data_IF_257157257010
#
_entry.id   IF_257157257010
#
_cell.length_a   1.000
_cell.length_b   1.000
_cell.length_c   1.000
_cell.angle_alpha   90.00
_cell.angle_beta   90.00
_cell.angle_gamma   90.00
#
_symmetry.space_group_name_H-M   'P 1'
#
loop_
_entity.id
_entity.type
_entity.pdbx_description
1 polymer ?
#
# COMPACT_ATOMS: atom_id res chain seq x y z
N UNK A 1 4.17 -21.65 11.87
CA UNK A 1 2.80 -21.08 11.61
C UNK A 1 3.21 -19.46 12.51
N UNK A 2 3.45 -18.44 11.80
CA UNK A 2 3.98 -17.00 12.43
C UNK A 2 3.33 -16.22 11.43
N UNK A 3 2.19 -15.67 12.00
CA UNK A 3 1.68 -14.45 11.04
C UNK A 3 2.11 -13.48 12.02
N UNK A 4 3.65 -13.10 11.48
CA UNK A 4 3.94 -11.70 12.10
C UNK A 4 3.57 -10.37 12.08
N UNK A 5 2.82 -9.65 12.26
CA UNK A 5 2.52 -7.97 12.20
C UNK A 5 3.63 -7.54 12.43
N UNK A 6 4.87 -7.02 11.34
CA UNK A 6 6.15 -6.68 11.66
C UNK A 6 6.33 -5.28 11.02
N UNK A 7 5.01 -4.59 11.15
CA UNK A 7 5.32 -3.08 11.21
C UNK A 7 3.92 -2.75 11.31
N UNK A 8 4.11 -1.28 12.22
CA UNK A 8 2.90 -0.43 12.53
C UNK A 8 3.31 0.54 12.45
N UNK A 9 2.94 1.87 11.95
CA UNK A 9 3.13 2.74 11.72
C UNK A 9 2.51 3.53 13.42
N UNK A 10 3.28 4.84 13.87
CA UNK A 10 2.46 5.81 14.50
C UNK A 10 1.53 6.56 13.51
N UNK A 11 0.10 6.39 12.96
CA UNK A 11 -0.53 7.38 11.84
C UNK A 11 -0.84 8.81 12.74
N UNK A 12 -0.47 9.19 14.00
CA UNK A 12 -0.03 10.25 14.38
C UNK A 12 0.79 10.99 13.78
N UNK A 13 2.25 10.74 13.46
CA UNK A 13 3.09 11.53 13.61
C UNK A 13 3.24 12.21 11.78
N UNK A 14 2.71 11.53 11.02
CA UNK A 14 2.69 11.65 9.56
C UNK A 14 4.06 11.79 8.77
N UNK A 15 5.51 11.17 9.55
CA UNK A 15 6.23 10.96 8.83
C UNK A 15 6.29 9.83 8.12
N UNK A 16 7.97 9.83 7.20
CA UNK A 16 7.64 8.89 5.95
C UNK A 16 8.11 7.42 6.75
N UNK A 17 7.91 6.47 6.75
CA UNK A 17 8.42 5.39 7.57
C UNK A 17 8.86 4.24 6.03
N UNK A 18 9.78 3.75 6.68
CA UNK A 18 10.52 2.22 5.76
C UNK A 18 10.03 1.19 6.55
N UNK A 19 9.22 0.23 6.05
CA UNK A 19 8.59 -1.36 6.72
C UNK A 19 9.10 -2.07 5.99
N UNK A 20 10.05 -3.28 6.44
CA UNK A 20 10.42 -4.55 6.03
C UNK A 20 9.87 -6.06 6.25
N UNK A 21 8.93 -6.87 6.02
CA UNK A 21 8.60 -8.29 6.27
C UNK A 21 9.10 -9.00 6.51
N UNK A 22 10.21 -9.30 5.31
CA UNK A 22 11.59 -9.86 5.09
C UNK A 22 11.06 -11.46 4.74
N UNK A 23 11.39 -12.07 5.40
CA UNK A 23 11.00 -13.64 4.99
C UNK A 23 9.91 -14.11 5.98
N UNK A 24 8.77 -15.02 5.31
CA UNK A 24 7.23 -15.41 5.90
C UNK A 24 5.96 -14.32 5.11
N UNK A 25 4.82 -14.50 5.78
CA UNK A 25 3.48 -13.84 4.91
C UNK A 25 3.82 -12.75 5.87
N UNK A 26 3.83 -11.94 5.61
CA UNK A 26 3.72 -10.91 6.55
C UNK A 26 2.41 -9.51 5.83
N UNK A 27 2.09 -8.71 7.21
CA UNK A 27 1.44 -7.62 6.79
C UNK A 27 1.83 -6.00 7.34
N UNK A 28 1.81 -5.80 6.11
CA UNK A 28 2.60 -4.21 6.32
C UNK A 28 1.85 -3.13 6.20
N UNK A 29 1.11 -2.77 7.18
CA UNK A 29 0.23 -1.40 7.09
C UNK A 29 1.09 0.12 6.75
N UNK A 30 0.66 0.91 5.94
CA UNK A 30 1.25 1.82 5.65
C UNK A 30 0.34 2.50 5.29
N UNK A 31 0.87 4.00 6.08
CA UNK A 31 0.02 5.39 5.71
C UNK A 31 0.62 6.04 4.18
N UNK A 32 0.15 7.32 4.19
CA UNK A 32 0.38 8.17 3.26
C UNK A 32 2.18 8.68 3.03
N UNK A 33 2.94 8.53 2.52
CA UNK A 33 4.40 8.67 2.33
C UNK A 33 5.04 7.78 2.87
N UNK A 34 4.61 6.43 3.31
CA UNK A 34 5.26 5.44 3.56
C UNK A 34 5.95 4.64 2.61
N UNK A 35 6.94 4.09 2.73
CA UNK A 35 7.60 2.70 1.77
C UNK A 35 7.63 1.23 2.86
N UNK A 36 6.95 0.67 1.92
CA UNK A 36 6.63 -0.95 2.34
C UNK A 36 7.48 -1.81 1.52
N UNK A 37 8.48 -2.72 2.08
CA UNK A 37 8.90 -4.29 0.92
C UNK A 37 8.31 -5.24 1.61
N UNK A 38 7.64 -5.60 1.25
CA UNK A 38 7.26 -7.31 1.99
C UNK A 38 8.65 -8.25 1.71
N UNK A 39 9.48 -9.00 0.75
CA UNK A 39 10.68 -9.19 0.70
C UNK A 39 9.73 -10.63 0.17
N UNK A 40 10.04 -12.34 0.72
CA UNK A 40 9.81 -13.50 0.04
C UNK A 40 8.74 -13.89 1.22
N UNK A 41 7.55 -14.34 0.69
CA UNK A 41 6.44 -14.31 1.26
C UNK A 41 5.32 -14.34 0.60
N UNK A 42 4.27 -14.05 1.22
CA UNK A 42 2.79 -13.84 0.10
C UNK A 42 2.47 -13.08 1.07
N UNK A 43 2.44 -11.33 0.75
CA UNK A 43 2.41 -10.50 2.25
C UNK A 43 1.24 -9.70 1.58
N UNK A 44 0.91 -9.10 2.96
CA UNK A 44 -0.26 -8.52 2.72
C UNK A 44 -0.03 -6.37 3.04
N UNK A 45 -0.01 -5.59 1.87
CA UNK A 45 0.04 -4.45 1.91
C UNK A 45 -1.40 -3.97 2.35
N UNK A 46 -1.35 -3.22 3.26
CA UNK A 46 -2.66 -2.42 3.91
C UNK A 46 -2.04 -0.60 3.70
N UNK A 47 -2.92 -0.05 2.49
CA UNK A 47 -2.82 1.25 2.50
C UNK A 47 -3.98 2.00 3.12
N UNK A 48 -3.58 3.04 4.53
CA UNK A 48 -4.38 3.61 5.19
C UNK A 48 -5.07 4.83 4.58
N UNK A 49 -5.95 5.51 4.06
CA UNK A 49 -6.60 6.39 3.66
C UNK A 49 -7.57 7.14 4.60
N UNK A 50 -6.95 8.51 4.53
CA UNK A 50 -8.20 9.63 5.37
C UNK A 50 -8.12 10.60 4.08
N UNK A 51 -9.16 11.66 4.12
CA UNK A 51 -9.14 13.67 3.70
C UNK A 51 -7.77 13.71 4.19
N UNK A 52 -7.45 13.90 4.87
CA UNK A 52 -6.47 14.42 5.67
C UNK A 52 -5.34 14.51 5.59
N UNK A 53 -4.96 13.20 5.08
CA UNK A 53 -3.84 12.51 4.21
C UNK A 53 -3.42 13.31 2.89
N UNK A 54 -1.93 13.22 2.85
CA UNK A 54 -1.52 13.91 1.73
C UNK A 54 -0.56 13.06 1.03
N UNK A 55 0.29 12.45 0.16
CA UNK A 55 1.57 11.64 -0.61
C UNK A 55 0.77 10.56 -0.88
N UNK A 56 1.45 9.58 -1.13
CA UNK A 56 1.31 8.48 -1.58
C UNK A 56 2.39 7.36 -0.93
N UNK A 57 1.56 6.12 -0.26
CA UNK A 57 2.20 5.04 -0.40
C UNK A 57 3.24 4.25 -1.33
N UNK A 58 4.40 3.97 -1.15
CA UNK A 58 5.48 3.19 -1.98
C UNK A 58 5.49 1.65 -1.75
N UNK A 59 5.64 0.86 -2.80
CA UNK A 59 5.50 -0.55 -2.37
C UNK A 59 6.83 -1.16 -3.48
N UNK A 60 7.30 -1.92 -3.09
CA UNK A 60 9.08 -1.46 -3.48
C UNK A 60 9.13 -2.95 -4.37
N UNK A 61 8.30 -4.40 -4.45
CA UNK A 61 8.50 -5.58 -4.25
C UNK A 61 7.43 -6.48 -4.25
N UNK A 62 6.08 -5.60 -4.83
CA UNK A 62 4.84 -6.82 -4.93
C UNK A 62 4.56 -7.97 -5.83
N UNK A 63 4.47 -8.93 -5.74
CA UNK A 63 3.96 -9.87 -6.09
C UNK A 63 2.70 -10.34 -6.09
N UNK A 64 2.37 -10.26 -7.53
CA UNK A 64 0.96 -10.45 -8.12
C UNK A 64 0.39 -11.58 -8.01
N UNK A 65 1.64 -12.60 -7.92
CA UNK A 65 1.10 -14.14 -7.64
C UNK A 65 1.04 -14.79 -6.48
N UNK A 66 1.69 -13.74 -5.45
CA UNK A 66 1.66 -14.02 -3.88
C UNK A 66 0.76 -12.96 -3.23
N UNK A 67 1.20 -11.37 -3.45
CA UNK A 67 1.26 -10.68 -2.56
C UNK A 67 -0.21 -10.23 -2.60
N UNK A 68 -0.93 -9.76 -1.93
CA UNK A 68 -2.14 -8.33 -2.30
C UNK A 68 -1.96 -7.26 -1.49
N UNK A 69 -2.64 -6.25 -1.99
CA UNK A 69 -2.44 -4.95 -1.71
C UNK A 69 -4.32 -4.48 -1.20
N UNK A 70 -4.43 -3.78 -0.17
CA UNK A 70 -6.16 -3.68 0.58
C UNK A 70 -5.72 -1.96 0.73
N UNK A 71 -6.97 -1.39 -0.32
CA UNK A 71 -6.74 0.04 0.23
C UNK A 71 -7.99 0.07 1.67
N UNK A 72 -7.61 0.29 2.55
CA UNK A 72 -8.46 0.61 3.57
C UNK A 72 -8.69 2.47 3.64
N UNK A 73 -10.29 2.61 3.80
CA UNK A 73 -10.61 3.72 4.18
C UNK A 73 -11.51 4.16 4.55
N UNK A 74 -11.28 5.38 5.25
CA UNK A 74 -12.60 6.24 6.78
C UNK A 74 -13.56 6.31 5.79
N UNK A 75 -14.87 5.94 5.95
CA UNK A 75 -15.78 5.77 5.16
C UNK A 75 -16.49 6.78 5.33
N UNK A 76 -16.26 7.30 6.82
CA UNK A 76 -16.88 8.76 7.70
C UNK A 76 -16.51 9.87 5.93
N UNK A 77 -15.03 10.05 5.35
CA UNK A 77 -14.66 11.08 4.34
C UNK A 77 -15.68 10.78 3.49
N UNK A 78 -16.05 9.95 3.19
CA UNK A 78 -16.53 10.04 1.72
C UNK A 78 -18.01 9.60 1.79
N UNK A 79 -19.18 10.04 0.57
CA UNK A 79 -20.12 10.33 0.54
C UNK A 79 -20.83 8.91 -0.10
N UNK A 80 -19.90 8.49 -0.78
CA UNK A 80 -20.06 7.08 -1.60
C UNK A 80 -18.92 6.16 -1.49
N UNK A 81 -18.98 5.01 -2.18
CA UNK A 81 -17.81 4.18 -2.12
C UNK A 81 -16.71 4.74 -3.31
N UNK A 82 -15.73 4.91 -2.80
CA UNK A 82 -14.46 5.45 -3.97
C UNK A 82 -14.59 4.22 -4.83
N UNK A 83 -14.07 4.54 -6.10
CA UNK A 83 -13.27 4.40 -7.22
C UNK A 83 -12.49 4.13 -7.41
N UNK A 84 -11.93 2.79 -7.28
CA UNK A 84 -10.13 2.26 -7.33
C UNK A 84 -9.95 2.20 -9.29
N UNK A 85 -8.95 2.44 -9.37
CA UNK A 85 -8.36 2.77 -11.27
C UNK A 85 -6.99 2.21 -10.61
N UNK A 86 -6.26 1.29 -11.86
CA UNK A 86 -4.86 0.75 -12.41
C UNK A 86 -4.58 1.34 -13.24
N UNK A 87 -3.45 2.10 -12.70
CA UNK A 87 -2.08 2.90 -13.62
C UNK A 87 -1.20 2.37 -14.01
N UNK A 88 -0.78 1.42 -15.32
CA UNK A 88 0.62 1.04 -15.70
C UNK A 88 1.45 2.14 -15.57
N UNK A 89 2.47 1.82 -15.11
CA UNK A 89 3.44 2.77 -15.07
C UNK A 89 4.52 3.05 -16.67
N UNK A 90 4.57 3.61 -17.07
CA UNK A 90 4.88 3.63 -18.67
C UNK A 90 6.39 3.29 -19.08
N UNK A 91 6.93 2.50 -18.02
CA UNK A 91 8.59 1.53 -18.08
C UNK A 91 7.75 0.11 -18.14
N UNK A 92 6.49 -0.23 -17.63
CA UNK A 92 5.83 -1.34 -17.61
C UNK A 92 6.40 -1.93 -16.22
N UNK A 93 7.15 -1.14 -15.07
CA UNK A 93 7.63 -1.93 -14.07
C UNK A 93 6.51 -1.73 -12.60
N UNK A 94 5.50 -1.28 -12.60
CA UNK A 94 4.67 -1.23 -11.98
C UNK A 94 3.55 -0.42 -11.75
N UNK A 95 2.72 -0.30 -11.32
CA UNK A 95 1.11 0.52 -11.32
C UNK A 95 0.89 1.42 -10.23
N UNK A 96 0.36 2.57 -10.96
CA UNK A 96 -0.10 4.13 -9.79
C UNK A 96 -1.51 3.26 -9.18
N UNK A 97 -1.78 3.09 -8.15
CA UNK A 97 -3.46 3.18 -7.54
C UNK A 97 -3.54 4.29 -7.18
N UNK A 98 -4.91 4.79 -7.91
CA UNK A 98 -5.78 5.54 -7.99
C UNK A 98 -7.62 5.21 -7.31
N UNK A 99 -7.55 6.23 -5.99
CA UNK A 99 -8.71 6.33 -5.40
C UNK A 99 -9.21 7.51 -6.28
N UNK A 100 -10.58 7.58 -6.91
CA UNK A 100 -11.13 8.90 -7.49
C UNK A 100 -10.30 9.48 -8.21
N UNK A 101 -9.81 9.07 -8.80
CA UNK A 101 -8.33 9.50 -9.54
C UNK A 101 -7.13 10.22 -8.32
N UNK A 102 -7.58 10.40 -7.26
CA UNK A 102 -5.83 10.77 -6.85
C UNK A 102 -5.37 9.46 -6.49
N UNK A 103 -3.80 9.53 -6.27
CA UNK A 103 -2.76 8.93 -6.30
C UNK A 103 -2.73 7.95 -4.74
N UNK A 104 -2.80 7.27 -4.61
CA UNK A 104 -2.70 6.37 -3.08
C UNK A 104 -1.63 5.74 -3.13
N UNK A 105 -0.98 5.00 -4.34
CA UNK A 105 0.16 3.93 -4.09
C UNK A 105 0.86 3.81 -5.36
N UNK A 106 2.10 3.43 -5.24
CA UNK A 106 2.63 3.62 -6.45
C UNK A 106 3.53 2.45 -5.96
N UNK A 107 3.51 1.31 -7.37
CA UNK A 107 3.63 -0.12 -6.76
C UNK A 107 4.30 -1.04 -7.86
N UNK A 108 5.67 -1.19 -7.66
CA UNK A 108 6.30 -1.76 -8.00
C UNK A 108 6.11 -3.25 -8.50
N UNK A 109 5.84 -4.08 -9.69
CA UNK A 109 5.47 -5.55 -9.78
C UNK A 109 4.12 -5.40 -10.17
N UNK A 110 3.39 -4.41 -10.02
CA UNK A 110 1.58 -4.30 -10.35
C UNK A 110 1.34 -4.21 -11.69
N UNK A 111 1.95 -4.07 -12.59
CA UNK A 111 1.95 -4.08 -14.26
C UNK A 111 0.77 -5.10 -14.25
N UNK A 112 -0.23 -4.63 -15.24
CA UNK A 112 -1.40 -5.75 -15.71
C UNK A 112 -2.65 -5.58 -16.56
#
# INVERSE_FOLDING_TARGET
>A
TGVGVVGFDDFADREADSLNGGAGSDVLVLDRSDTGTGGDGADAFVVFESADQTGSATITDFDQSADSLIIDYRAADFAVVPTVTVVDFTDGTGADILMDGVLVAQVTGAQG
#
